data_IF_159153898924
#
_entry.id   IF_159153898924
#
_cell.length_a   1.000
_cell.length_b   1.000
_cell.length_c   1.000
_cell.angle_alpha   90.00
_cell.angle_beta   90.00
_cell.angle_gamma   90.00
#
_symmetry.space_group_name_H-M   'P 1'
#
loop_
_entity.id
_entity.type
_entity.pdbx_description
1 polymer ?
#
# COMPACT_ATOMS: atom_id res chain seq x y z
N UNK A 1 -8.07 14.47 -3.58
CA UNK A 1 -7.90 13.00 -4.03
C UNK A 1 -9.04 12.64 -4.33
N UNK A 2 -8.51 11.43 -5.23
CA UNK A 2 -9.40 10.74 -6.09
C UNK A 2 -9.95 9.72 -5.62
N UNK A 3 -11.71 9.98 -6.18
CA UNK A 3 -12.57 8.86 -5.51
C UNK A 3 -12.43 7.63 -6.04
N UNK A 4 -11.44 7.23 -7.02
CA UNK A 4 -11.20 5.50 -7.14
C UNK A 4 -10.13 5.51 -6.00
N UNK A 5 -9.62 5.84 -5.31
CA UNK A 5 -8.78 5.46 -4.14
C UNK A 5 -9.73 5.04 -2.78
N UNK A 6 -10.50 5.86 -2.85
CA UNK A 6 -11.68 5.43 -1.84
C UNK A 6 -12.59 4.28 -2.77
N UNK A 7 -13.03 4.16 -3.61
CA UNK A 7 -13.81 3.19 -4.25
C UNK A 7 -12.88 1.58 -4.39
N UNK A 8 -11.71 1.99 -4.32
CA UNK A 8 -10.92 0.28 -4.54
C UNK A 8 -10.15 0.01 -2.88
N UNK A 9 -10.51 0.79 -2.34
CA UNK A 9 -10.05 0.14 -0.25
C UNK A 9 -11.03 -0.05 -0.20
N UNK A 10 -12.80 0.81 -0.92
CA UNK A 10 -13.52 -0.24 0.06
C UNK A 10 -14.15 -1.45 -0.63
N UNK A 11 -13.69 -1.71 -1.67
CA UNK A 11 -14.02 -3.22 -2.58
C UNK A 11 -12.96 -3.70 -1.69
N UNK A 12 -11.90 -3.38 -1.70
CA UNK A 12 -11.09 -4.10 -1.22
C UNK A 12 -10.98 -5.15 0.27
N UNK A 13 -12.03 -4.13 1.26
CA UNK A 13 -12.21 -4.31 2.27
C UNK A 13 -13.27 -5.26 2.30
N UNK A 14 -14.67 -4.80 1.22
CA UNK A 14 -15.34 -5.67 1.22
C UNK A 14 -15.15 -7.28 1.06
N UNK A 15 -13.93 -7.71 0.00
CA UNK A 15 -13.78 -8.78 -0.21
C UNK A 15 -12.40 -9.53 0.72
N UNK A 16 -12.78 -8.73 1.54
CA UNK A 16 -11.43 -8.95 2.63
C UNK A 16 -9.90 -9.35 2.04
N UNK A 17 -9.53 -8.56 1.15
CA UNK A 17 -8.17 -8.22 0.73
C UNK A 17 -7.17 -8.06 2.01
N UNK A 18 -6.38 -9.16 2.15
CA UNK A 18 -4.97 -8.97 2.91
C UNK A 18 -4.50 -8.07 2.18
N UNK A 19 -3.85 -6.47 2.54
CA UNK A 19 -3.30 -5.55 1.86
C UNK A 19 -2.85 -4.36 2.91
N UNK A 20 -1.68 -3.91 2.65
CA UNK A 20 -1.28 -2.94 3.77
C UNK A 20 -0.60 -1.65 2.33
N UNK A 21 -1.15 -0.44 2.55
CA UNK A 21 -0.92 0.52 1.74
C UNK A 21 0.64 0.90 2.45
N UNK A 22 1.20 1.60 1.40
CA UNK A 22 2.90 1.59 1.52
C UNK A 22 2.75 2.94 0.52
N UNK A 23 4.33 3.53 0.51
CA UNK A 23 4.76 4.29 -0.58
C UNK A 23 4.21 6.05 0.36
N UNK A 24 4.11 6.75 -0.91
CA UNK A 24 3.48 8.18 -0.03
C UNK A 24 2.36 8.29 0.73
N UNK A 25 1.76 7.72 1.01
CA UNK A 25 0.31 7.65 1.54
C UNK A 25 0.69 7.19 2.66
N UNK A 26 1.28 6.15 3.09
CA UNK A 26 2.13 5.34 4.38
C UNK A 26 2.81 6.58 5.02
N UNK A 27 3.34 7.37 4.60
CA UNK A 27 4.39 8.10 5.07
C UNK A 27 3.95 9.63 5.77
N UNK A 28 2.79 9.75 4.60
CA UNK A 28 1.56 10.70 5.42
C UNK A 28 1.11 10.23 6.59
N UNK A 29 0.71 9.22 6.34
CA UNK A 29 -0.22 8.55 7.74
C UNK A 29 1.04 9.03 9.19
N UNK A 30 2.50 9.00 8.92
CA UNK A 30 2.98 9.05 10.16
C UNK A 30 3.91 10.21 10.49
N UNK A 31 3.62 11.13 9.71
CA UNK A 31 4.41 12.26 8.76
C UNK A 31 3.42 13.37 8.43
N UNK A 32 3.91 14.47 7.44
CA UNK A 32 3.54 15.51 7.34
C UNK A 32 2.53 15.52 6.18
N UNK A 33 1.14 15.59 5.46
CA UNK A 33 0.73 15.66 4.04
C UNK A 33 1.56 16.48 3.08
N UNK A 34 1.75 15.46 2.17
CA UNK A 34 2.40 15.94 0.67
C UNK A 34 1.32 15.37 -0.56
N UNK A 35 1.72 16.30 -1.47
CA UNK A 35 0.93 15.86 -2.50
C UNK A 35 1.17 14.75 -3.19
N UNK A 36 0.60 13.74 -3.95
CA UNK A 36 1.30 12.30 -4.60
C UNK A 36 -0.09 11.92 -5.30
N UNK A 37 0.01 11.93 -6.36
CA UNK A 37 -0.67 11.15 -7.34
C UNK A 37 -0.64 9.47 -7.49
N UNK A 38 0.07 8.83 -6.98
CA UNK A 38 0.11 7.42 -6.23
C UNK A 38 -0.66 6.86 -5.26
N UNK A 39 -1.22 5.68 -5.94
CA UNK A 39 -1.42 5.51 -4.35
C UNK A 39 -1.10 3.45 -4.39
N UNK A 40 -0.09 3.28 -3.26
CA UNK A 40 0.47 2.11 -3.65
C UNK A 40 0.14 1.26 -2.37
N UNK A 41 -0.22 -0.01 -2.87
CA UNK A 41 -0.98 -1.33 -2.50
C UNK A 41 0.03 -2.08 -2.49
N UNK A 42 0.33 -2.87 -1.17
CA UNK A 42 0.96 -4.08 -1.26
C UNK A 42 -0.14 -5.00 -0.40
N UNK A 43 -0.03 -5.99 -1.40
CA UNK A 43 -0.77 -7.09 -1.14
C UNK A 43 -0.17 -8.40 -0.76
N UNK A 44 -0.63 -9.41 0.15
CA UNK A 44 -0.23 -11.03 -0.13
C UNK A 44 -0.30 -11.60 -1.10
N UNK A 45 1.04 -11.85 -1.44
CA UNK A 45 0.99 -12.92 -2.85
C UNK A 45 1.01 -14.16 -2.32
N UNK A 46 -0.64 -14.71 -1.86
CA UNK A 46 -0.41 -15.84 -1.33
C UNK A 46 -2.08 -16.44 -2.54
N UNK A 47 -2.10 -17.81 -2.73
CA UNK A 47 -3.01 -18.21 -3.79
C UNK A 47 -4.39 -18.08 -2.85
N UNK A 48 -4.95 -17.88 -1.84
CA UNK A 48 -6.06 -17.22 -1.34
C UNK A 48 -6.58 -16.26 -1.07
N UNK A 49 -5.17 -15.33 -1.01
CA UNK A 49 -5.63 -13.63 -1.16
C UNK A 49 -5.31 -13.24 -2.58
N UNK A 50 -4.85 -13.65 -3.75
CA UNK A 50 -4.88 -13.53 -5.14
C UNK A 50 -6.22 -13.59 -5.72
N UNK A 51 -6.96 -14.90 -5.28
CA UNK A 51 -8.40 -14.79 -5.84
C UNK A 51 -9.39 -13.54 -5.22
N UNK A 52 -9.15 -13.85 -4.17
CA UNK A 52 -9.55 -11.88 -3.45
C UNK A 52 -9.65 -10.74 -4.24
N UNK A 53 -7.89 -10.44 -4.01
CA UNK A 53 -7.20 -9.24 -5.00
C UNK A 53 -7.90 -9.51 -7.08
N UNK A 54 -7.96 -10.47 -7.46
CA UNK A 54 -8.51 -10.96 -8.59
C UNK A 54 -10.23 -10.03 -8.82
N UNK A 55 -10.47 -10.72 -7.87
CA UNK A 55 -12.08 -10.37 -7.88
C UNK A 55 -12.65 -8.98 -7.31
N UNK A 56 -12.00 -8.64 -6.39
CA UNK A 56 -12.33 -7.05 -5.88
C UNK A 56 -11.81 -6.38 -6.90
N UNK A 57 -10.72 -6.78 -7.89
CA UNK A 57 -9.97 -5.61 -9.24
C UNK A 57 -11.10 -5.78 -10.15
N UNK A 58 -11.43 -6.60 -10.09
CA UNK A 58 -13.14 -7.01 -11.41
C UNK A 58 -13.97 -5.73 -11.26
N UNK A 59 -14.52 -6.43 -10.04
CA UNK A 59 -15.28 -5.97 -9.23
C UNK A 59 -15.21 -4.09 -9.54
N UNK A 60 -13.91 -3.62 -9.55
CA UNK A 60 -13.57 -2.32 -10.05
C UNK A 60 -13.44 -1.67 -10.96
N UNK A 61 -13.46 -2.74 -11.93
CA UNK A 61 -13.47 -2.26 -13.28
C UNK A 61 -12.30 -2.47 -13.93
N UNK A 62 -10.95 -2.52 -12.94
CA UNK A 62 -9.85 -3.27 -13.37
C UNK A 62 -9.14 -3.50 -14.88
N UNK A 63 -8.78 -3.05 -15.38
CA UNK A 63 -8.38 -3.81 -17.10
C UNK A 63 -7.20 -4.81 -16.75
N UNK A 64 -8.09 -6.23 -16.72
CA UNK A 64 -7.32 -7.12 -16.00
C UNK A 64 -7.09 -8.32 -17.24
N UNK A 65 -7.55 -7.74 -18.90
CA UNK A 65 -7.04 -8.45 -19.71
C UNK A 65 -6.47 -9.87 -19.68
N UNK A 66 -5.16 -8.76 -19.91
CA UNK A 66 -3.75 -9.73 -19.53
C UNK A 66 -3.49 -10.64 -18.07
N UNK A 67 -4.07 -10.55 -17.35
CA UNK A 67 -4.06 -11.28 -15.80
C UNK A 67 -4.78 -12.07 -15.86
N UNK A 68 -3.98 -13.04 -14.79
CA UNK A 68 -5.18 -14.10 -14.13
C UNK A 68 -4.87 -13.84 -12.58
N UNK A 69 -5.61 -14.77 -11.76
CA UNK A 69 -5.61 -14.86 -10.72
C UNK A 69 -4.22 -15.20 -9.66
N UNK A 70 -3.74 -16.24 -10.45
CA UNK A 70 -2.32 -16.54 -10.57
C UNK A 70 -1.36 -15.33 -10.48
N UNK A 71 -1.21 -14.75 -11.44
CA UNK A 71 -0.14 -13.30 -11.28
C UNK A 71 -0.58 -12.70 -10.15
N UNK A 72 -0.95 -12.61 -9.09
CA UNK A 72 -1.38 -11.69 -7.92
C UNK A 72 -0.66 -12.90 -6.94
N UNK A 73 -0.61 -13.95 -6.79
CA UNK A 73 0.30 -15.00 -6.17
C UNK A 73 1.70 -15.08 -6.64
N UNK A 74 2.55 -13.65 -7.88
CA UNK A 74 3.69 -14.30 -8.03
C UNK A 74 4.61 -13.29 -7.67
N UNK A 75 5.20 -12.54 -7.44
CA UNK A 75 6.34 -11.44 -7.75
C UNK A 75 5.72 -10.31 -8.56
N UNK A 76 5.83 -9.36 -8.51
CA UNK A 76 5.77 -8.33 -9.97
C UNK A 76 4.71 -7.44 -9.04
N UNK A 77 3.85 -6.45 -9.91
CA UNK A 77 3.40 -5.52 -9.77
C UNK A 77 2.25 -5.55 -10.98
N UNK A 78 1.13 -4.67 -10.67
CA UNK A 78 -0.03 -3.90 -11.12
C UNK A 78 -0.08 -3.13 -11.12
N UNK A 79 -0.28 -2.17 -12.87
CA UNK A 79 -0.28 -0.81 -12.30
C UNK A 79 -1.35 -0.50 -13.34
N UNK A 80 -2.52 0.29 -12.50
CA UNK A 80 -3.27 0.88 -13.51
C UNK A 80 -3.61 2.62 -12.78
N UNK A 81 -4.64 3.09 -14.14
CA UNK A 81 -4.89 4.43 -13.81
C UNK A 81 -4.57 5.35 -15.13
N UNK A 82 -4.69 6.59 -14.97
CA UNK A 82 -4.23 7.70 -16.06
C UNK A 82 -2.97 8.28 -14.88
N UNK A 83 -2.31 8.79 -16.06
CA UNK A 83 -0.69 10.08 -16.02
C UNK A 83 -1.23 10.17 -14.27
N UNK A 84 -2.42 11.26 -14.21
CA UNK A 84 -2.55 11.72 -12.84
C UNK A 84 -2.69 11.45 -11.79
N UNK A 85 -3.46 10.18 -11.86
CA UNK A 85 -4.07 9.29 -10.34
C UNK A 85 -3.98 7.84 -11.05
N UNK A 86 -3.09 7.47 -10.31
CA UNK A 86 -2.63 5.52 -10.48
C UNK A 86 -2.53 5.30 -9.17
N UNK A 87 -2.77 3.91 -9.23
CA UNK A 87 -3.08 2.30 -8.32
C UNK A 87 -1.72 1.56 -8.61
N UNK A 88 -0.60 1.62 -8.21
CA UNK A 88 0.20 0.61 -8.13
C UNK A 88 -0.83 -0.45 -6.87
N UNK A 89 -0.68 -2.09 -7.49
CA UNK A 89 -1.03 -2.90 -6.72
C UNK A 89 0.98 -4.10 -6.47
N UNK A 90 1.22 -4.06 -5.60
CA UNK A 90 2.82 -4.52 -5.17
C UNK A 90 2.45 -6.37 -4.76
N UNK A 91 3.27 -7.09 -4.99
CA UNK A 91 3.41 -8.18 -4.83
C UNK A 91 3.69 -8.47 -3.82
N UNK A 92 5.32 -7.36 -3.98
CA UNK A 92 6.26 -7.48 -2.72
C UNK A 92 7.07 -6.45 -2.77
N UNK A 93 7.69 -6.16 -1.83
CA UNK A 93 8.63 -4.83 -1.80
C UNK A 93 9.71 -5.24 -1.04
N UNK A 94 10.60 -4.54 -1.21
CA UNK A 94 12.05 -4.47 -0.58
C UNK A 94 12.17 -4.04 1.02
N UNK A 95 13.13 -4.81 1.42
CA UNK A 95 13.37 -4.66 2.72
C UNK A 95 12.68 -5.35 4.00
N UNK A 96 11.08 -6.08 4.00
CA UNK A 96 10.09 -6.63 4.69
C UNK A 96 9.35 -7.74 4.04
N UNK A 97 9.15 -8.76 4.62
CA UNK A 97 8.16 -9.55 3.55
C UNK A 97 6.52 -9.38 4.63
N UNK A 98 5.75 -9.67 3.79
CA UNK A 98 4.27 -9.52 4.05
C UNK A 98 4.21 -10.40 5.54
N UNK A 99 4.31 -11.46 5.82
CA UNK A 99 4.30 -12.28 7.28
C UNK A 99 4.50 -11.44 8.19
N UNK A 100 5.59 -10.65 7.77
CA UNK A 100 6.47 -10.33 9.20
C UNK A 100 5.86 -8.65 9.40
N UNK A 101 5.43 -8.14 7.92
CA UNK A 101 4.73 -6.85 8.45
C UNK A 101 3.30 -6.84 8.36
N UNK A 102 2.66 -7.80 8.35
CA UNK A 102 1.16 -8.22 8.48
C UNK A 102 0.74 -7.55 10.23
N UNK A 103 1.90 -8.10 10.95
CA UNK A 103 1.20 -8.47 12.26
C UNK A 103 1.28 -6.82 13.20
N UNK A 104 2.38 -6.23 12.71
CA UNK A 104 2.86 -4.60 12.69
C UNK A 104 1.52 -3.87 12.04
N UNK A 105 0.70 -4.21 11.50
CA UNK A 105 -0.29 -2.61 10.55
C UNK A 105 -0.63 -2.16 11.44
N UNK A 106 -0.80 -0.59 11.40
CA UNK A 106 -1.68 0.34 11.96
C UNK A 106 -3.15 0.52 10.90
N UNK A 107 -4.20 0.47 11.57
CA UNK A 107 -5.24 0.47 11.37
C UNK A 107 -5.71 1.97 11.10
N UNK A 108 -6.30 2.08 10.10
CA UNK A 108 -6.28 3.85 9.98
C UNK A 108 -7.16 4.41 9.22
N UNK A 109 -8.02 5.78 9.11
CA UNK A 109 -8.76 6.18 8.36
C UNK A 109 -8.27 6.75 6.96
N UNK A 110 -8.84 6.39 6.43
CA UNK A 110 -7.85 7.14 4.31
C UNK A 110 -9.56 7.45 4.16
N UNK A 111 -9.34 9.10 4.17
CA UNK A 111 -10.88 9.68 4.01
C UNK A 111 -12.35 9.28 3.90
N UNK A 112 -12.12 8.65 5.76
CA UNK A 112 -13.83 8.25 5.61
C UNK A 112 -13.94 6.73 5.39
N UNK A 113 -12.73 5.80 5.00
CA UNK A 113 -12.63 4.13 4.96
C UNK A 113 -11.50 3.83 5.64
N UNK A 114 -11.77 2.63 6.21
CA UNK A 114 -11.02 1.95 7.38
C UNK A 114 -9.97 1.36 6.12
N UNK A 115 -8.72 1.48 6.16
CA UNK A 115 -7.76 1.08 5.53
C UNK A 115 -6.70 0.68 6.53
N UNK A 116 -5.74 -0.22 6.23
CA UNK A 116 -4.40 -1.01 6.65
C UNK A 116 -3.10 -0.42 5.65
N UNK A 117 -2.39 0.27 7.34
CA UNK A 117 -1.12 1.00 6.82
C UNK A 117 0.20 -0.05 7.23
N UNK A 118 1.26 0.03 6.71
CA UNK A 118 2.29 -0.23 6.85
C UNK A 118 2.74 -0.08 8.48
N UNK A 119 3.19 -0.68 8.85
CA UNK A 119 3.89 0.17 10.28
C UNK A 119 5.29 0.78 10.42
N UNK A 120 5.52 1.95 10.78
CA UNK A 120 6.25 2.72 10.76
C UNK A 120 8.25 1.80 10.70
N UNK A 121 7.82 0.94 11.33
CA UNK A 121 9.10 0.35 11.30
C UNK A 121 9.26 -0.24 9.97
N UNK A 122 7.74 -0.67 9.78
CA UNK A 122 8.09 -1.54 8.31
C UNK A 122 8.50 -0.64 7.36
N UNK A 123 8.10 0.31 7.01
CA UNK A 123 7.91 1.43 6.01
C UNK A 123 9.50 1.67 6.24
N UNK A 124 10.41 1.75 7.05
CA UNK A 124 11.82 2.52 6.79
C UNK A 124 12.50 1.52 6.72
N UNK A 125 11.86 0.20 7.04
CA UNK A 125 12.46 -0.64 6.71
C UNK A 125 12.88 -0.83 5.06
N UNK A 126 11.62 -0.69 4.31
CA UNK A 126 11.41 -0.95 3.14
C UNK A 126 12.39 0.59 2.27
N UNK A 127 11.97 1.53 3.07
CA UNK A 127 12.85 2.67 2.14
C UNK A 127 14.17 2.99 2.47
N UNK A 128 14.54 2.14 3.65
CA UNK A 128 15.88 1.60 3.86
C UNK A 128 16.42 0.90 2.91
N UNK A 129 15.94 -0.22 1.96
CA UNK A 129 16.27 -1.07 1.14
C UNK A 129 16.26 -0.33 -0.39
N UNK A 130 15.46 0.41 -0.58
CA UNK A 130 15.47 1.42 -1.85
C UNK A 130 16.68 2.30 -2.04
N UNK A 131 16.75 2.99 -0.51
CA UNK A 131 17.62 3.84 -0.32
C UNK A 131 18.07 5.45 -1.75
N UNK A 132 16.37 5.27 -2.10
CA UNK A 132 16.88 6.24 -2.60
C UNK A 132 16.72 8.15 -2.57
N UNK A 133 16.92 9.43 -2.98
CA UNK A 133 17.05 10.50 -2.14
C UNK A 133 16.07 10.91 -1.57
N UNK A 134 14.41 10.33 -2.49
CA UNK A 134 13.71 10.51 -1.46
C UNK A 134 13.00 9.58 -0.55
N UNK A 135 13.23 8.50 -0.78
CA UNK A 135 13.57 7.24 0.40
C UNK A 135 13.82 7.82 1.93
N UNK A 136 15.21 8.42 1.69
CA UNK A 136 15.71 8.97 2.84
C UNK A 136 15.28 10.30 3.68
N UNK A 137 14.75 10.88 2.43
CA UNK A 137 13.90 12.12 3.68
C UNK A 137 12.48 11.89 4.07
N UNK A 138 12.11 10.40 3.64
CA UNK A 138 10.87 10.09 3.84
C UNK A 138 11.48 9.33 5.31
N UNK A 139 12.19 8.99 5.20
CA UNK A 139 13.01 8.07 7.05
C UNK A 139 12.86 8.76 8.03
N UNK A 140 13.82 10.02 7.47
CA UNK A 140 13.92 10.84 8.46
C UNK A 140 12.60 11.78 8.95
N UNK A 141 11.63 12.02 7.80
CA UNK A 141 10.63 12.73 8.40
C UNK A 141 9.65 11.70 8.97
N UNK A 142 9.36 10.26 8.93
CA UNK A 142 9.01 9.35 9.23
C UNK A 142 9.40 9.19 11.38
N UNK A 143 11.17 9.44 11.29
CA UNK A 143 11.20 9.00 12.50
C UNK A 143 11.46 10.54 13.27
N UNK A 144 11.29 11.61 12.96
CA UNK A 144 11.14 12.91 12.91
C UNK A 144 9.76 13.25 13.71
N UNK A 145 9.19 12.57 13.54
CA UNK A 145 7.52 12.55 13.70
C UNK A 145 6.96 11.94 14.94
N UNK A 146 7.76 10.57 14.93
CA UNK A 146 7.42 9.74 16.12
C UNK A 146 8.62 10.45 17.51
N UNK A 147 9.19 10.78 17.14
CA UNK A 147 10.27 11.64 18.59
C UNK A 147 9.60 12.66 19.09
N UNK A 148 8.59 13.60 17.26
CA UNK A 148 8.01 14.50 18.56
C UNK A 148 6.70 14.02 18.77
N UNK A 149 6.31 13.18 19.18
CA UNK A 149 4.74 12.56 19.79
C UNK A 149 5.26 12.03 21.05
N UNK A 150 6.48 11.37 20.86
CA UNK A 150 6.94 10.46 21.93
C UNK A 150 7.03 9.29 22.04
N UNK A 151 6.50 8.56 20.56
CA UNK A 151 6.43 7.16 20.18
C UNK A 151 7.68 6.64 19.91
N UNK A 152 8.51 6.70 21.14
CA UNK A 152 9.63 6.08 20.90
C UNK A 152 9.70 4.53 21.78
#
# INVERSE_FOLDING_TARGET
MSPDFKEILSIFNEYEVKYLIVGAYAVMKYSEPRYTKDLDIWIEASEDNSKRVYAALREFGAPLSDMSEADFASDGFFQMGRPLVRVDILMSIGGVSFPDAWPNRHQGDFVGIPANFIGPDDLVANKSASARPQDLIDIESVKNARAGSGEL
#
